data_IF_570358300970
#
_entry.id   IF_570358300970
#
_cell.length_a   1.000
_cell.length_b   1.000
_cell.length_c   1.000
_cell.angle_alpha   90.00
_cell.angle_beta   90.00
_cell.angle_gamma   90.00
#
_symmetry.space_group_name_H-M   'P 1'
#
loop_
_entity.id
_entity.type
_entity.pdbx_description
1 polymer ?
#
# COMPACT_ATOMS: atom_id res chain seq x y z
N UNK A 1 16.98 -21.32 4.96
CA UNK A 1 15.98 -21.20 3.74
C UNK A 1 14.93 -20.19 4.29
N UNK A 2 15.01 -18.68 3.56
CA UNK A 2 13.39 -17.99 4.04
C UNK A 2 12.60 -18.14 3.51
N UNK A 3 11.88 -18.89 3.09
CA UNK A 3 11.04 -18.98 1.95
C UNK A 3 9.42 -19.05 2.58
N UNK A 4 9.51 -19.09 3.57
CA UNK A 4 8.45 -18.26 4.42
C UNK A 4 8.12 -16.65 4.40
N UNK A 5 9.32 -16.24 4.50
CA UNK A 5 9.87 -14.54 4.91
C UNK A 5 8.78 -13.98 3.35
N UNK A 6 9.00 -14.55 2.60
CA UNK A 6 8.67 -13.79 0.91
C UNK A 6 7.24 -14.11 0.40
N UNK A 7 6.65 -14.92 1.58
CA UNK A 7 4.91 -15.34 1.72
C UNK A 7 3.90 -13.85 1.68
N UNK A 8 3.59 -13.32 0.84
CA UNK A 8 2.18 -12.44 0.97
C UNK A 8 0.98 -13.11 1.13
N UNK A 9 0.63 -11.98 1.83
CA UNK A 9 -1.09 -12.65 2.34
C UNK A 9 -1.91 -11.81 0.88
N UNK A 10 -2.92 -12.64 0.56
CA UNK A 10 -3.39 -12.78 -1.06
C UNK A 10 -3.91 -11.25 -0.40
N UNK A 11 -5.00 -11.03 0.44
CA UNK A 11 -5.59 -9.61 0.44
C UNK A 11 -4.31 -8.70 0.99
N UNK A 12 -3.10 -8.73 1.52
CA UNK A 12 -1.94 -7.33 1.79
C UNK A 12 -1.93 -7.10 -0.25
N UNK A 13 -1.80 -8.51 -0.83
CA UNK A 13 -1.70 -8.13 -2.44
C UNK A 13 -2.29 -7.45 -2.60
N UNK A 14 -3.63 -7.91 -3.13
CA UNK A 14 -5.10 -6.71 -3.40
C UNK A 14 -4.99 -5.33 -2.89
N UNK A 15 -4.70 -5.11 -1.76
CA UNK A 15 -4.73 -4.09 -1.06
C UNK A 15 -3.94 -2.93 -2.14
N UNK A 16 -2.02 -3.62 -1.87
CA UNK A 16 -1.25 -2.95 -2.61
C UNK A 16 -1.40 -2.70 -3.95
N UNK A 17 -2.06 -3.88 -5.30
CA UNK A 17 -2.42 -2.99 -5.95
C UNK A 17 -3.44 -2.39 -6.52
N UNK A 18 -4.05 -2.26 -5.23
CA UNK A 18 -5.79 -0.93 -4.92
C UNK A 18 -4.77 0.05 -5.09
N UNK A 19 -3.97 0.46 -4.24
CA UNK A 19 -2.61 1.48 -3.77
C UNK A 19 -1.82 1.79 -5.34
N UNK A 20 -1.61 1.19 -5.90
CA UNK A 20 -0.35 1.33 -7.25
C UNK A 20 -2.10 2.17 -8.17
N UNK A 21 -3.20 1.06 -7.84
CA UNK A 21 -3.81 1.75 -9.12
C UNK A 21 -5.09 3.55 -8.79
N UNK A 22 -4.87 3.99 -7.56
CA UNK A 22 -5.37 4.84 -7.27
C UNK A 22 -4.53 5.64 -6.69
N UNK A 23 -3.29 5.79 -5.96
CA UNK A 23 -2.08 7.13 -5.65
C UNK A 23 -2.50 7.92 -6.37
N UNK A 24 -2.73 9.19 -5.53
CA UNK A 24 -2.27 10.61 -6.19
C UNK A 24 -1.14 10.42 -6.05
N UNK A 25 -0.58 11.72 -7.17
CA UNK A 25 0.98 12.60 -7.46
C UNK A 25 0.62 14.21 -7.17
N UNK A 26 1.44 14.64 -6.19
CA UNK A 26 1.32 16.10 -6.34
C UNK A 26 2.72 16.10 -6.60
N UNK A 27 2.93 16.38 -7.91
CA UNK A 27 4.53 16.96 -8.18
C UNK A 27 5.76 15.83 -7.49
N UNK A 28 6.28 15.89 -6.42
CA UNK A 28 7.29 14.85 -6.25
C UNK A 28 6.75 14.26 -5.83
N UNK A 29 5.12 14.10 -4.57
CA UNK A 29 4.95 13.42 -3.57
C UNK A 29 3.59 12.64 -4.16
N UNK A 30 4.57 11.28 -3.70
CA UNK A 30 2.97 10.40 -3.97
C UNK A 30 1.93 9.84 -2.85
N UNK A 31 1.09 10.04 -2.74
CA UNK A 31 0.22 9.38 -1.53
C UNK A 31 -1.19 8.97 -1.61
N UNK A 32 -1.34 7.89 -0.46
CA UNK A 32 -2.58 7.42 -0.76
C UNK A 32 -3.60 7.26 0.29
N UNK A 33 -4.69 8.33 0.70
CA UNK A 33 -5.21 8.11 2.13
C UNK A 33 -6.26 6.98 1.98
N UNK A 34 -6.23 6.32 2.90
CA UNK A 34 -6.60 5.01 3.74
C UNK A 34 -7.67 5.31 4.45
N UNK A 35 -8.71 5.12 3.81
CA UNK A 35 -10.40 5.67 4.37
C UNK A 35 -10.41 4.59 5.24
N UNK A 36 -11.49 4.13 6.30
CA UNK A 36 -12.07 3.35 6.94
C UNK A 36 -12.77 2.38 6.03
N UNK A 37 -13.44 3.03 4.97
CA UNK A 37 -14.10 1.96 4.05
C UNK A 37 -12.77 1.39 2.97
N UNK A 38 -12.08 1.59 2.85
CA UNK A 38 -11.09 0.94 2.17
C UNK A 38 -10.11 0.01 3.04
N UNK A 39 -10.01 0.08 4.32
CA UNK A 39 -9.83 -0.42 5.71
C UNK A 39 -10.85 -1.62 5.41
N UNK A 40 -11.84 -1.74 6.11
CA UNK A 40 -13.02 -2.83 5.61
C UNK A 40 -12.99 -3.67 4.48
N UNK A 41 -12.85 -2.72 3.27
CA UNK A 41 -13.22 -3.55 2.00
C UNK A 41 -11.92 -4.50 2.15
N UNK A 42 -10.74 -4.48 2.56
CA UNK A 42 -9.25 -5.45 2.54
C UNK A 42 -9.57 -6.32 3.82
N UNK A 43 -10.14 -6.09 4.40
CA UNK A 43 -9.72 -6.54 6.19
C UNK A 43 -8.74 -6.37 6.49
N UNK A 44 -8.18 -4.84 6.50
CA UNK A 44 -6.84 -4.70 7.51
C UNK A 44 -6.97 -3.89 8.61
N UNK A 45 -6.09 -4.71 9.48
CA UNK A 45 -5.60 -3.82 11.17
C UNK A 45 -4.88 -2.54 10.64
N UNK A 46 -5.30 -1.63 12.13
CA UNK A 46 -5.33 -0.80 12.10
C UNK A 46 -3.31 -0.15 11.68
N UNK A 47 -2.76 -1.16 12.12
CA UNK A 47 -1.06 -1.12 11.77
C UNK A 47 -1.01 -1.13 10.16
N UNK A 48 -2.01 -2.49 9.31
CA UNK A 48 -1.59 -2.48 7.95
C UNK A 48 -2.34 -1.68 6.85
N UNK A 49 -3.41 -0.57 7.79
CA UNK A 49 -3.64 0.41 6.74
C UNK A 49 -2.28 1.54 6.55
N UNK A 50 -1.64 1.76 7.02
CA UNK A 50 -0.05 2.14 6.93
C UNK A 50 0.62 1.69 5.65
N UNK A 51 0.50 0.38 5.36
CA UNK A 51 1.37 -0.23 4.26
C UNK A 51 1.02 0.28 2.78
N UNK A 52 1.14 1.77 2.52
CA UNK A 52 1.42 2.13 1.40
C UNK A 52 3.01 3.01 1.13
N UNK A 53 3.79 2.28 1.63
CA UNK A 53 5.48 2.36 1.21
C UNK A 53 5.63 1.67 0.08
N UNK A 54 4.42 0.39 -0.63
CA UNK A 54 5.36 0.25 -2.04
C UNK A 54 5.15 1.24 -3.08
N UNK A 55 4.34 3.21 -2.52
CA UNK A 55 4.83 4.08 -3.41
C UNK A 55 5.97 4.39 -3.63
N UNK A 56 7.17 4.17 -2.56
CA UNK A 56 8.31 4.25 -2.31
C UNK A 56 9.32 3.64 -3.92
N UNK A 57 9.15 2.86 -4.02
CA UNK A 57 9.69 2.51 -5.54
C UNK A 57 9.15 2.72 -6.21
N UNK A 58 8.47 3.78 -6.83
CA UNK A 58 8.08 4.13 -7.70
C UNK A 58 8.83 5.84 -8.10
N UNK A 59 10.22 5.45 -8.71
CA UNK A 59 10.73 6.07 -9.47
C UNK A 59 11.62 7.38 -8.15
N UNK A 60 11.61 8.76 -8.52
CA UNK A 60 12.35 10.10 -7.31
C UNK A 60 11.39 10.52 -6.72
N UNK A 61 10.25 9.69 -5.87
CA UNK A 61 9.02 10.70 -5.07
C UNK A 61 9.65 10.43 -3.70
N UNK A 62 9.14 11.25 -3.07
CA UNK A 62 8.71 11.13 -1.67
C UNK A 62 7.17 10.68 -1.07
N UNK A 63 7.12 10.14 -0.09
CA UNK A 63 5.78 9.31 0.25
C UNK A 63 4.96 10.15 1.24
N UNK A 64 3.81 10.35 1.06
CA UNK A 64 3.42 10.87 2.16
C UNK A 64 1.89 9.28 2.78
#
# INVERSE_FOLDING_TARGET
>A
MNYDLGKRDERKVKFAAHVLLNYKNEGQVLYFYVSKKIQKKFKLKDNEANDVGILANIGDCKIW
#
